data_IF_394558177400
#
_entry.id   IF_394558177400
#
_cell.length_a   1.000
_cell.length_b   1.000
_cell.length_c   1.000
_cell.angle_alpha   90.00
_cell.angle_beta   90.00
_cell.angle_gamma   90.00
#
_symmetry.space_group_name_H-M   'P 1'
#
loop_
_entity.id
_entity.type
_entity.pdbx_description
1 polymer ?
#
# COMPACT_ATOMS: atom_id res chain seq x y z
N UNK A 1 -15.51 2.73 -18.50
CA UNK A 1 -15.78 2.15 -17.56
C UNK A 1 -14.73 0.65 -17.52
N UNK A 2 -13.71 0.49 -16.94
CA UNK A 2 -12.86 -0.51 -17.23
C UNK A 2 -12.95 -1.84 -15.86
N UNK A 3 -13.89 -1.49 -15.44
CA UNK A 3 -14.17 -2.37 -14.26
C UNK A 3 -15.62 -2.95 -14.66
N UNK A 4 -16.10 -4.51 -14.43
CA UNK A 4 -17.01 -4.68 -14.80
C UNK A 4 -17.09 -5.85 -13.93
N UNK A 5 -17.59 -6.01 -12.22
CA UNK A 5 -17.86 -6.88 -11.80
C UNK A 5 -18.86 -7.74 -12.77
N UNK A 6 -18.42 -8.84 -12.02
CA UNK A 6 -19.87 -10.16 -12.98
C UNK A 6 -20.23 -11.15 -11.62
N UNK A 7 -20.94 -12.28 -12.13
CA UNK A 7 -20.95 -13.28 -11.22
C UNK A 7 -19.54 -14.04 -11.04
N UNK A 8 -18.38 -14.18 -11.68
CA UNK A 8 -17.30 -15.07 -11.32
C UNK A 8 -15.59 -13.59 -11.82
N UNK A 9 -16.21 -12.27 -11.14
CA UNK A 9 -15.29 -11.80 -10.62
C UNK A 9 -15.86 -10.35 -9.88
N UNK A 10 -15.10 -9.99 -9.38
CA UNK A 10 -15.30 -9.45 -8.04
C UNK A 10 -13.91 -8.50 -7.91
N UNK A 11 -13.98 -6.79 -7.61
CA UNK A 11 -13.04 -5.98 -8.04
C UNK A 11 -13.42 -4.74 -6.87
N UNK A 12 -11.85 -5.30 -6.16
CA UNK A 12 -11.95 -4.32 -4.44
C UNK A 12 -10.88 -2.56 -5.46
N UNK A 13 -12.17 -1.74 -5.62
CA UNK A 13 -11.33 -0.50 -6.23
C UNK A 13 -10.74 0.56 -4.94
N UNK A 14 -9.67 1.16 -5.24
CA UNK A 14 -9.42 2.26 -4.55
C UNK A 14 -9.85 3.12 -4.99
N UNK A 15 -10.91 4.07 -4.97
CA UNK A 15 -11.31 5.14 -5.09
C UNK A 15 -10.91 6.26 -4.54
N UNK A 16 -10.44 7.44 -5.49
CA UNK A 16 -9.87 8.60 -5.06
C UNK A 16 -11.37 9.69 -4.59
N UNK A 17 -11.04 10.18 -3.27
CA UNK A 17 -12.07 10.89 -2.32
C UNK A 17 -11.63 11.79 -1.79
N UNK A 18 -12.33 12.91 -1.24
CA UNK A 18 -11.61 14.07 -0.35
C UNK A 18 -12.79 14.05 0.55
N UNK A 19 -12.43 13.66 1.57
CA UNK A 19 -13.36 13.73 2.80
C UNK A 19 -12.60 15.09 3.89
N UNK A 20 -14.20 15.87 4.32
CA UNK A 20 -13.99 17.11 5.20
C UNK A 20 -13.57 17.06 6.18
N UNK A 21 -12.24 17.81 6.58
CA UNK A 21 -11.20 17.71 7.51
C UNK A 21 -10.19 16.58 7.60
N UNK A 22 -10.76 15.71 6.73
CA UNK A 22 -9.13 15.18 6.08
C UNK A 22 -8.01 15.16 5.29
N UNK A 23 -8.82 15.93 3.99
CA UNK A 23 -8.08 15.55 3.17
C UNK A 23 -8.54 14.76 1.67
N UNK A 24 -7.62 14.34 1.04
CA UNK A 24 -7.54 13.50 0.37
C UNK A 24 -7.22 12.18 0.92
N UNK A 25 -8.53 10.97 0.37
CA UNK A 25 -8.68 9.93 0.77
C UNK A 25 -8.69 8.65 -0.01
N UNK A 26 -8.48 7.61 0.22
CA UNK A 26 -8.81 6.69 -0.55
C UNK A 26 -9.68 5.55 0.02
N UNK A 27 -11.19 5.39 -0.57
CA UNK A 27 -12.10 4.64 0.14
C UNK A 27 -11.88 3.39 -0.84
N UNK A 28 -12.25 2.01 -0.19
CA UNK A 28 -12.88 0.74 -0.89
C UNK A 28 -14.41 0.71 -1.25
N UNK A 29 -14.79 0.24 -2.12
CA UNK A 29 -16.00 -0.35 -2.66
C UNK A 29 -16.68 -1.24 -1.71
N UNK A 30 -15.93 -1.95 -1.15
CA UNK A 30 -16.36 -2.84 -0.51
C UNK A 30 -16.11 -2.42 1.24
N UNK A 31 -17.62 -3.14 2.18
CA UNK A 31 -16.93 -2.81 3.76
C UNK A 31 -16.10 -4.31 4.00
N UNK A 32 -15.77 -4.19 5.12
CA UNK A 32 -14.89 -5.36 5.61
C UNK A 32 -15.93 -6.15 6.39
N UNK A 33 -17.52 -6.29 6.70
CA UNK A 33 -17.93 -6.75 7.03
C UNK A 33 -19.41 -7.71 6.31
N UNK A 34 -19.11 -6.99 5.24
CA UNK A 34 -20.33 -7.67 3.93
C UNK A 34 -19.21 -8.43 2.90
N UNK A 35 -19.32 -9.88 3.05
CA UNK A 35 -18.88 -10.57 1.83
C UNK A 35 -19.63 -10.41 0.48
N UNK A 36 -18.84 -9.93 -0.72
CA UNK A 36 -19.91 -10.14 -1.99
C UNK A 36 -20.41 -11.42 -2.15
N UNK A 37 -21.48 -10.89 -2.52
CA UNK A 37 -22.09 -12.62 -2.98
C UNK A 37 -21.47 -13.40 -3.50
N UNK A 38 -20.73 -13.03 -4.77
CA UNK A 38 -19.88 -14.25 -5.61
C UNK A 38 -19.08 -15.46 -4.71
N UNK A 39 -18.74 -14.47 -3.53
CA UNK A 39 -17.94 -15.25 -2.54
C UNK A 39 -18.45 -15.98 -1.50
N UNK A 40 -19.61 -15.65 -1.45
CA UNK A 40 -20.40 -16.58 -0.45
C UNK A 40 -20.60 -18.11 -0.62
N UNK A 41 -20.12 -18.57 0.65
CA UNK A 41 -19.86 -20.33 0.72
C UNK A 41 -18.85 -20.65 0.00
N UNK A 42 -17.78 -19.84 -0.42
CA UNK A 42 -16.51 -19.91 -0.86
C UNK A 42 -15.29 -19.47 0.19
N UNK A 43 -15.51 -18.46 1.18
CA UNK A 43 -14.83 -17.61 1.90
C UNK A 43 -15.12 -17.92 3.03
N UNK A 44 -14.90 -18.32 4.40
CA UNK A 44 -15.16 -17.31 5.62
C UNK A 44 -15.07 -16.10 6.06
N UNK A 45 -16.18 -15.28 6.67
CA UNK A 45 -16.48 -14.04 6.72
C UNK A 45 -15.54 -13.57 7.06
N UNK A 46 -14.31 -14.20 8.26
CA UNK A 46 -13.19 -13.26 9.17
C UNK A 46 -12.25 -13.57 8.13
N UNK A 47 -11.97 -14.51 6.88
CA UNK A 47 -10.96 -14.22 5.89
C UNK A 47 -11.07 -13.27 4.80
N UNK A 48 -12.63 -12.64 4.64
CA UNK A 48 -12.83 -11.77 4.13
C UNK A 48 -12.43 -10.23 5.01
N UNK A 49 -13.22 -10.10 5.88
CA UNK A 49 -12.89 -9.05 7.01
C UNK A 49 -10.72 -8.67 7.27
N UNK A 50 -10.40 -9.92 7.22
CA UNK A 50 -8.97 -9.62 7.12
C UNK A 50 -8.31 -9.06 6.21
N UNK A 51 -8.87 -9.59 5.13
CA UNK A 51 -8.24 -9.50 3.76
C UNK A 51 -8.31 -7.82 3.52
N UNK A 52 -9.54 -7.27 3.84
CA UNK A 52 -10.39 -5.98 3.91
C UNK A 52 -9.64 -5.32 4.86
N UNK A 53 -9.67 -5.59 6.02
CA UNK A 53 -8.92 -4.55 7.04
C UNK A 53 -7.44 -4.21 6.15
N UNK A 54 -6.37 -5.28 5.83
CA UNK A 54 -5.46 -5.30 5.31
C UNK A 54 -5.12 -4.19 4.26
N UNK A 55 -6.19 -5.04 3.14
CA UNK A 55 -6.23 -3.53 2.07
C UNK A 55 -6.56 -2.53 2.57
N UNK A 56 -7.76 -1.57 3.38
CA UNK A 56 -7.47 -0.27 4.17
C UNK A 56 -6.36 0.17 4.12
N UNK A 57 -5.29 -1.05 4.88
CA UNK A 57 -4.07 -0.92 5.42
C UNK A 57 -3.37 0.05 4.28
N UNK A 58 -3.44 -0.48 3.46
CA UNK A 58 -2.75 -0.74 2.28
C UNK A 58 -3.24 0.20 1.53
N UNK A 59 -4.30 1.15 1.38
CA UNK A 59 -4.78 2.39 1.11
C UNK A 59 -4.68 3.61 1.64
N UNK A 60 -4.12 3.64 2.79
CA UNK A 60 -3.24 4.49 3.67
C UNK A 60 -1.82 5.05 3.03
N UNK A 61 -1.49 3.78 2.67
CA UNK A 61 -0.17 4.15 1.85
C UNK A 61 -0.42 4.58 0.53
N UNK A 62 -1.38 5.06 -0.10
CA UNK A 62 -1.39 5.35 -1.41
C UNK A 62 -1.10 6.61 -1.92
N UNK A 63 -0.53 6.98 -2.73
CA UNK A 63 0.42 7.87 -3.38
C UNK A 63 -0.25 8.96 -3.74
N UNK A 64 -1.59 8.89 -4.13
CA UNK A 64 -2.62 10.29 -3.63
C UNK A 64 -2.88 10.79 -2.48
N UNK A 65 -2.60 9.81 -1.25
CA UNK A 65 -3.32 10.35 0.32
C UNK A 65 -1.29 11.31 0.64
N UNK A 66 -0.85 11.19 0.10
CA UNK A 66 0.69 11.62 0.05
C UNK A 66 0.64 13.35 0.43
N UNK A 67 0.69 13.97 0.79
CA UNK A 67 0.59 15.13 1.54
C UNK A 67 1.88 15.70 0.68
N UNK A 68 1.87 16.48 -0.43
CA UNK A 68 2.57 17.32 -1.35
C UNK A 68 3.77 18.26 -0.22
N UNK A 69 5.41 17.70 -0.27
CA UNK A 69 6.14 18.29 0.29
C UNK A 69 6.43 19.51 -0.43
N UNK A 70 6.78 20.98 0.74
CA UNK A 70 7.13 22.37 0.16
C UNK A 70 8.01 22.37 -1.29
N UNK A 71 9.06 21.35 -1.82
CA UNK A 71 9.65 21.11 -2.88
C UNK A 71 8.60 20.88 -3.88
N UNK A 72 7.41 19.97 -3.96
CA UNK A 72 6.43 19.67 -5.00
C UNK A 72 5.88 20.64 -5.45
N UNK A 73 5.11 22.04 -4.40
CA UNK A 73 4.71 22.69 -4.47
C UNK A 73 5.46 23.57 -5.10
N UNK A 74 6.72 24.08 -5.23
CA UNK A 74 7.21 25.06 -5.21
C UNK A 74 7.69 24.42 -7.15
N UNK A 75 7.74 23.15 -6.95
CA UNK A 75 8.02 22.60 -9.00
C UNK A 75 6.48 22.74 -9.51
N UNK A 76 5.28 22.63 -8.77
CA UNK A 76 4.06 22.58 -9.42
C UNK A 76 3.82 24.21 -9.67
N UNK A 77 4.30 25.34 -8.50
CA UNK A 77 4.06 26.68 -9.23
C UNK A 77 4.93 27.44 -10.35
N UNK A 78 6.39 26.59 -10.31
CA UNK A 78 6.95 26.67 -11.70
C UNK A 78 6.57 26.36 -13.08
N UNK A 79 5.90 25.09 -13.22
CA UNK A 79 5.21 24.30 -14.06
C UNK A 79 3.74 24.87 -14.89
N UNK A 80 3.17 25.43 -13.73
CA UNK A 80 2.21 26.20 -13.63
C UNK A 80 2.42 27.68 -14.70
N UNK A 81 3.43 28.30 -13.81
CA UNK A 81 3.90 29.85 -14.64
C UNK A 81 4.69 29.49 -16.08
N UNK A 82 5.20 28.38 -16.44
CA UNK A 82 5.23 27.48 -17.74
C UNK A 82 4.35 27.34 -18.54
N UNK A 83 3.44 26.59 -18.02
CA UNK A 83 2.05 26.15 -18.66
C UNK A 83 1.01 26.84 -18.90
N UNK A 84 0.87 27.99 -17.91
CA UNK A 84 0.34 29.24 -18.67
C UNK A 84 0.70 29.47 -19.61
N UNK A 85 1.88 29.83 -20.42
CA UNK A 85 3.08 30.20 -21.31
C UNK A 85 2.37 29.59 -22.47
N UNK A 86 2.28 28.13 -22.69
CA UNK A 86 2.07 27.69 -23.43
C UNK A 86 0.85 26.76 -23.73
N UNK A 87 -0.41 27.18 -22.58
CA UNK A 87 -1.49 26.79 -22.85
C UNK A 87 -1.63 25.00 -22.50
N UNK A 88 -0.95 24.64 -21.54
CA UNK A 88 -1.36 22.96 -20.80
C UNK A 88 -1.15 22.71 -19.76
N UNK A 89 -2.47 22.63 -19.13
CA UNK A 89 -3.05 22.24 -17.83
C UNK A 89 -3.75 20.81 -17.57
N UNK A 90 -2.77 19.82 -17.40
CA UNK A 90 -2.93 18.81 -17.43
C UNK A 90 -2.21 17.88 -16.64
N UNK A 91 -2.26 18.29 -15.00
CA UNK A 91 -1.12 17.49 -14.01
C UNK A 91 -1.69 17.09 -13.26
N UNK A 92 -2.65 16.20 -12.63
CA UNK A 92 -2.78 16.15 -11.12
C UNK A 92 -1.61 15.19 -10.79
N UNK A 93 -1.00 16.39 -9.63
CA UNK A 93 0.13 16.63 -9.09
C UNK A 93 -0.56 15.34 -7.47
N UNK A 94 0.34 13.92 -7.90
CA UNK A 94 -0.13 13.18 -6.90
C UNK A 94 1.14 13.22 -6.41
N UNK A 95 1.91 13.46 -4.97
CA UNK A 95 2.99 13.70 -4.32
C UNK A 95 3.85 12.14 -4.15
N UNK A 96 3.35 10.77 -4.10
CA UNK A 96 3.69 9.82 -3.87
C UNK A 96 4.29 8.93 -5.00
N UNK A 97 5.08 7.69 -4.68
CA UNK A 97 5.84 7.24 -6.15
C UNK A 97 4.68 5.92 -5.98
N UNK A 98 4.11 5.67 -7.59
CA UNK A 98 3.34 4.91 -7.58
C UNK A 98 4.30 3.86 -7.73
N UNK A 99 5.66 3.30 -8.10
CA UNK A 99 6.30 2.48 -8.14
C UNK A 99 6.23 1.76 -6.62
N UNK A 100 6.76 2.01 -5.86
CA UNK A 100 6.99 1.65 -4.45
C UNK A 100 5.63 1.12 -4.02
N UNK A 101 4.35 1.97 -4.59
CA UNK A 101 2.70 1.17 -3.94
C UNK A 101 2.72 0.25 -5.11
N UNK A 102 3.18 0.18 -6.43
CA UNK A 102 2.91 -1.16 -6.97
C UNK A 102 3.40 -2.11 -6.12
N UNK A 103 4.38 -2.22 -5.91
CA UNK A 103 5.67 -3.39 -5.24
C UNK A 103 4.75 -3.64 -4.01
N UNK A 104 4.13 -2.82 -3.46
CA UNK A 104 3.84 -3.31 -1.52
C UNK A 104 2.04 -4.14 -2.35
N UNK A 105 1.37 -3.34 -3.35
CA UNK A 105 0.22 -4.13 -3.81
C UNK A 105 0.51 -5.34 -4.23
N UNK A 106 1.80 -5.45 -4.89
CA UNK A 106 2.25 -7.17 -5.56
C UNK A 106 2.54 -7.65 -4.21
N UNK A 107 2.98 -7.43 -3.37
CA UNK A 107 3.53 -8.14 -2.15
C UNK A 107 2.24 -8.90 -1.01
N UNK A 108 1.15 -7.69 -0.99
CA UNK A 108 0.23 -7.68 -0.78
C UNK A 108 -0.79 -8.90 -1.24
N UNK A 109 -1.11 -8.94 -3.02
CA UNK A 109 -1.52 -9.99 -3.50
C UNK A 109 -0.88 -11.42 -3.17
N UNK A 110 0.86 -11.55 -3.34
CA UNK A 110 1.56 -12.63 -2.78
C UNK A 110 0.89 -13.28 -1.78
N UNK A 111 1.18 -12.46 -0.26
CA UNK A 111 0.51 -12.85 0.49
C UNK A 111 -0.98 -13.86 0.88
N UNK A 112 -1.73 -13.37 -0.10
CA UNK A 112 -3.18 -13.46 -0.24
C UNK A 112 -3.63 -14.66 -1.21
N UNK A 113 -2.76 -14.62 -1.79
CA UNK A 113 -2.91 -15.32 -3.11
C UNK A 113 -3.16 -17.03 -2.95
N UNK A 114 -2.11 -17.18 -1.96
CA UNK A 114 -2.40 -19.06 -1.15
C UNK A 114 -3.76 -19.16 -1.04
N UNK A 115 -4.46 -18.48 0.28
CA UNK A 115 -5.83 -18.44 0.61
C UNK A 115 -6.57 -18.34 -0.50
N UNK A 116 -6.69 -17.30 -1.37
CA UNK A 116 -7.47 -17.01 -2.14
C UNK A 116 -7.78 -18.42 -3.32
N UNK A 117 -6.66 -19.21 -3.45
CA UNK A 117 -6.55 -20.27 -4.35
C UNK A 117 -6.85 -21.34 -4.03
N UNK A 118 -6.54 -21.31 -2.66
CA UNK A 118 -7.81 -22.85 -1.91
C UNK A 118 -9.20 -22.64 -2.24
N UNK A 119 -9.64 -21.21 -1.96
CA UNK A 119 -11.14 -21.00 -2.46
C UNK A 119 -11.50 -21.01 -4.15
N UNK A 120 -10.72 -21.63 -4.49
CA UNK A 120 -10.60 -21.81 -6.36
C UNK A 120 -10.90 -20.16 -6.57
N UNK A 121 -10.20 -19.57 -5.94
CA UNK A 121 -10.37 -17.96 -6.89
C UNK A 121 -8.95 -17.41 -7.11
N UNK A 122 -8.44 -16.30 -8.32
CA UNK A 122 -7.78 -16.48 -8.58
C UNK A 122 -7.20 -14.35 -8.28
N UNK A 123 -6.41 -14.35 -7.10
CA UNK A 123 -5.95 -12.62 -6.78
C UNK A 123 -5.12 -11.54 -7.90
N UNK A 124 -5.53 -10.75 -8.28
CA UNK A 124 -4.25 -10.08 -9.32
C UNK A 124 -4.70 -8.41 -8.62
N UNK A 125 -3.99 -7.68 -8.87
CA UNK A 125 -3.42 -6.08 -8.42
C UNK A 125 -3.91 -5.55 -10.22
N UNK A 126 -4.83 -4.99 -10.77
CA UNK A 126 -4.81 -4.47 -12.05
C UNK A 126 -5.02 -3.18 -11.29
N UNK A 127 -4.53 -2.52 -12.83
CA UNK A 127 -4.64 -1.25 -12.94
C UNK A 127 -5.03 -0.53 -14.30
N UNK A 128 -5.74 1.19 -14.46
CA UNK A 128 -5.85 1.28 -15.75
C UNK A 128 -5.53 2.77 -15.00
N UNK A 129 -6.81 3.48 -15.50
CA UNK A 129 -6.81 5.03 -14.71
C UNK A 129 -6.80 4.58 -13.39
N UNK A 130 -7.31 4.03 -12.70
CA UNK A 130 -7.23 3.52 -10.95
C UNK A 130 -7.06 2.57 -10.88
N UNK A 131 -6.90 2.15 -9.68
CA UNK A 131 -5.88 0.88 -9.49
C UNK A 131 -6.79 -0.31 -8.31
N UNK A 132 -7.07 -1.75 -8.38
CA UNK A 132 -7.88 -2.39 -7.98
C UNK A 132 -7.75 -3.82 -8.14
N UNK A 133 -7.61 -4.25 -7.09
CA UNK A 133 -7.74 -5.61 -6.99
C UNK A 133 -8.94 -6.76 -6.75
N UNK A 134 -8.39 -7.76 -8.46
CA UNK A 134 -9.67 -8.84 -9.11
C UNK A 134 -9.17 -10.02 -8.78
N UNK A 135 -10.30 -10.73 -8.04
CA UNK A 135 -10.62 -11.46 -7.49
C UNK A 135 -11.55 -12.46 -8.90
N UNK A 136 -10.57 -13.46 -9.06
CA UNK A 136 -11.18 -13.87 -10.25
C UNK A 136 -12.11 -15.41 -9.91
N UNK A 137 -12.98 -16.19 -9.97
CA UNK A 137 -13.80 -17.41 -9.56
C UNK A 137 -13.66 -18.10 -10.51
N UNK A 138 -13.12 -19.44 -10.38
CA UNK A 138 -13.07 -20.47 -10.97
C UNK A 138 -14.02 -21.34 -11.33
N UNK A 139 -15.28 -21.29 -12.27
CA UNK A 139 -16.61 -21.84 -12.47
C UNK A 139 -16.41 -23.31 -11.96
N UNK A 140 -15.30 -23.83 -12.23
CA UNK A 140 -15.25 -25.49 -12.43
C UNK A 140 -14.79 -26.06 -10.71
N UNK A 141 -14.59 -25.26 -10.33
CA UNK A 141 -13.41 -25.68 -8.72
C UNK A 141 -15.09 -26.06 -7.99
N UNK A 142 -14.90 -27.13 -7.20
CA UNK A 142 -15.93 -27.85 -6.19
C UNK A 142 -15.81 -27.13 -4.93
N UNK A 143 -16.37 -26.34 -4.86
CA UNK A 143 -16.54 -25.82 -3.50
C UNK A 143 -16.77 -26.71 -2.37
N UNK A 144 -15.44 -26.69 -1.79
CA UNK A 144 -15.51 -27.69 -0.53
C UNK A 144 -15.40 -27.05 0.91
N UNK A 145 -14.73 -26.58 2.04
CA UNK A 145 -15.25 -26.09 3.25
C UNK A 145 -14.58 -24.89 2.79
N UNK A 146 -15.25 -24.23 3.88
CA UNK A 146 -14.81 -22.40 3.61
C UNK A 146 -13.37 -22.10 4.09
N UNK A 147 -12.42 -21.46 3.19
CA UNK A 147 -11.31 -20.92 3.20
C UNK A 147 -11.29 -20.01 5.25
N UNK A 148 -10.04 -20.84 5.98
CA UNK A 148 -10.16 -19.61 7.20
C UNK A 148 -9.25 -19.19 7.11
N UNK A 149 -9.36 -17.67 7.72
CA UNK A 149 -8.49 -16.66 7.78
C UNK A 149 -7.07 -17.41 8.28
N UNK A 150 -5.63 -16.96 7.68
CA UNK A 150 -4.80 -16.90 7.97
C UNK A 150 -4.43 -17.22 9.32
N UNK A 151 -3.98 -18.19 9.86
CA UNK A 151 -3.73 -17.77 10.77
C UNK A 151 -2.37 -16.41 11.45
N UNK A 152 -2.65 -15.63 12.78
CA UNK A 152 -1.58 -14.76 12.64
C UNK A 152 -0.72 -15.40 12.99
N UNK A 153 0.52 -14.72 12.38
CA UNK A 153 2.50 -15.31 12.57
C UNK A 153 1.97 -15.71 14.14
N UNK A 154 2.55 -16.55 14.51
CA UNK A 154 2.92 -17.28 15.92
C UNK A 154 3.79 -15.95 16.37
N UNK A 155 2.85 -15.16 17.42
CA UNK A 155 3.83 -13.99 18.60
C UNK A 155 5.47 -14.81 18.51
N UNK A 156 6.58 -14.26 18.62
CA UNK A 156 7.32 -14.36 17.96
C UNK A 156 7.42 -15.22 19.56
N UNK A 157 8.29 -15.79 20.04
CA UNK A 157 8.53 -16.30 21.80
C UNK A 157 9.17 -14.83 22.23
N UNK A 158 8.34 -14.54 22.99
CA UNK A 158 9.10 -13.20 23.88
C UNK A 158 10.11 -13.45 24.46
N UNK A 159 11.47 -12.78 23.56
CA UNK A 159 12.76 -13.11 23.82
C UNK A 159 12.41 -12.40 25.84
N UNK A 160 13.34 -13.93 26.52
CA UNK A 160 13.11 -13.59 27.72
C UNK A 160 13.59 -12.20 28.49
N UNK A 161 13.36 -11.49 29.17
CA UNK A 161 13.57 -10.36 29.37
C UNK A 161 15.61 -10.03 29.74
N UNK A 162 16.23 -9.64 28.92
CA UNK A 162 17.65 -9.76 29.41
C UNK A 162 17.96 -8.78 29.91
N UNK A 163 19.06 -9.68 30.97
CA UNK A 163 19.11 -9.01 32.23
C UNK A 163 20.01 -7.63 32.01
N UNK A 164 19.64 -6.54 32.21
CA UNK A 164 20.19 -5.55 32.22
C UNK A 164 21.52 -5.05 32.60
N UNK A 165 22.06 -4.96 31.45
CA UNK A 165 23.43 -4.88 31.18
C UNK A 165 23.34 -3.70 31.81
N UNK A 166 24.32 -3.65 32.73
CA UNK A 166 24.31 -2.60 33.40
C UNK A 166 25.94 -1.96 32.76
N UNK A 167 25.41 -0.72 31.66
CA UNK A 167 26.33 0.47 31.05
C UNK A 167 27.97 0.76 32.57
N UNK A 168 28.82 0.30 32.44
CA UNK A 168 30.05 1.09 32.95
C UNK A 168 30.79 1.32 31.19
N UNK A 169 30.48 2.50 30.72
CA UNK A 169 30.85 3.00 29.82
C UNK A 169 31.72 4.60 30.29
N UNK A 170 33.05 4.34 30.85
CA UNK A 170 33.78 4.93 30.81
C UNK A 170 34.74 4.63 30.33
N UNK A 171 35.42 5.00 28.69
CA UNK A 171 36.07 4.79 28.09
C UNK A 171 36.24 5.05 26.13
N UNK A 172 35.67 6.42 25.85
CA UNK A 172 36.04 7.13 24.92
C UNK A 172 35.69 8.18 24.54
N UNK A 173 36.11 8.65 25.23
CA UNK A 173 36.82 10.31 24.94
C UNK A 173 38.21 10.78 24.58
N UNK A 174 38.55 9.99 23.76
CA UNK A 174 39.80 10.73 23.10
C UNK A 174 40.01 10.03 20.89
N UNK A 175 39.62 10.82 20.19
CA UNK A 175 39.84 10.72 19.10
C UNK A 175 39.45 12.02 18.36
N UNK A 176 39.82 13.06 18.56
CA UNK A 176 41.18 13.38 17.74
C UNK A 176 41.16 14.07 16.48
N UNK A 177 40.85 16.02 16.73
CA UNK A 177 40.95 16.70 15.75
C UNK A 177 41.89 16.48 14.86
N UNK A 178 41.40 16.63 13.65
CA UNK A 178 42.74 16.80 12.03
C UNK A 178 42.58 18.40 11.67
N UNK A 179 43.29 18.98 11.60
CA UNK A 179 42.92 20.35 11.40
C UNK A 179 43.16 20.28 9.52
N UNK A 180 41.98 21.17 8.72
CA UNK A 180 42.29 21.42 7.00
C UNK A 180 43.41 21.33 6.69
N UNK A 181 44.07 21.22 5.76
CA UNK A 181 45.06 21.62 4.78
C UNK A 181 44.53 22.04 3.33
N UNK A 182 44.48 23.64 3.27
CA UNK A 182 44.47 24.44 2.12
C UNK A 182 45.33 23.54 0.71
N UNK A 183 44.67 23.96 -0.49
CA UNK A 183 45.38 23.72 -1.40
C UNK A 183 45.61 24.64 -2.25
N UNK A 184 46.72 24.35 -3.01
CA UNK A 184 47.91 25.45 -3.29
C UNK A 184 47.60 26.05 -4.57
N UNK A 185 47.46 27.04 -5.03
CA UNK A 185 47.08 28.37 -6.37
C UNK A 185 47.96 27.37 -7.00
N UNK A 186 47.60 27.12 -8.59
CA UNK A 186 48.70 27.16 -9.81
C UNK A 186 48.65 28.85 -10.17
N UNK A 187 49.53 29.13 -10.73
CA UNK A 187 49.12 30.14 -11.52
C UNK A 187 49.89 29.76 -13.36
#
# INVERSE_FOLDING_TARGET
MAYQQNQWRVCVEFLKANQPGHGRIIRLNYAPNGVPPQLMGRIHPAFWQAFMEEAGQLSLRHPFVARPSAKNYCTWAACFGLGAVVGLFCISPDAGDYGVWDQDCRRFVARWAPGWAQAGCTLSVQHARDWWLQIDLNPSFAVGQPVAPPLPPPLAPQQPPHPARTSSSSDQQQQQLQPAAKPPKVV
#
